data_IF_059254032989
#
_entry.id   IF_059254032989
#
_cell.length_a   1.000
_cell.length_b   1.000
_cell.length_c   1.000
_cell.angle_alpha   90.00
_cell.angle_beta   90.00
_cell.angle_gamma   90.00
#
_symmetry.space_group_name_H-M   'P 1'
#
loop_
_entity.id
_entity.type
_entity.pdbx_description
1 polymer ?
#
# COMPACT_ATOMS: atom_id res chain seq x y z
N UNK A 1 3.91 14.49 -4.32
CA UNK A 1 2.50 14.36 -4.67
C UNK A 1 2.21 12.97 -6.07
N UNK A 2 1.40 12.23 -5.44
CA UNK A 2 1.05 11.07 -6.36
C UNK A 2 0.18 11.10 -7.15
N UNK A 3 -0.33 10.95 -8.67
CA UNK A 3 -1.67 10.95 -9.05
C UNK A 3 -1.45 9.51 -10.03
N UNK A 4 -2.59 8.69 -9.93
CA UNK A 4 -2.10 7.21 -10.68
C UNK A 4 -3.69 7.18 -11.53
N UNK A 5 -3.42 6.12 -12.61
CA UNK A 5 -4.68 5.86 -13.72
C UNK A 5 -5.09 7.04 -14.62
N UNK A 6 -3.69 7.72 -15.33
CA UNK A 6 -3.84 8.27 -15.88
C UNK A 6 -4.24 7.46 -17.52
N UNK A 7 -4.71 7.38 -18.30
CA UNK A 7 -5.12 6.08 -19.39
C UNK A 7 -4.32 7.27 -20.52
N UNK A 8 -3.01 7.34 -21.27
CA UNK A 8 -2.72 7.59 -22.03
C UNK A 8 -2.87 7.18 -23.26
N UNK A 9 -3.30 6.06 -23.50
CA UNK A 9 -3.12 4.63 -24.46
C UNK A 9 -4.19 3.67 -24.02
N UNK A 10 -4.84 3.59 -25.27
CA UNK A 10 -6.09 2.25 -24.90
C UNK A 10 -5.52 0.86 -24.13
N UNK A 11 -4.30 0.58 -24.23
CA UNK A 11 -3.51 -0.36 -23.42
C UNK A 11 -2.67 0.10 -21.78
N UNK A 12 -2.62 0.94 -21.88
CA UNK A 12 -1.09 1.79 -20.67
C UNK A 12 -2.19 2.92 -19.74
N UNK A 13 -1.40 2.69 -18.38
CA UNK A 13 -1.13 3.34 -17.47
C UNK A 13 -0.99 3.71 -17.43
N UNK A 14 -0.90 5.46 -16.82
CA UNK A 14 0.55 6.41 -16.45
C UNK A 14 0.23 7.13 -15.39
N UNK A 15 1.39 6.61 -14.12
CA UNK A 15 1.15 7.09 -12.68
C UNK A 15 2.16 8.71 -12.97
N UNK A 16 1.68 9.73 -12.55
CA UNK A 16 2.75 10.99 -12.28
C UNK A 16 3.12 10.98 -11.11
N UNK A 17 4.12 11.39 -10.75
CA UNK A 17 4.65 12.17 -9.55
C UNK A 17 5.23 13.25 -9.62
N UNK A 18 4.48 14.58 -8.75
CA UNK A 18 5.55 15.57 -8.47
C UNK A 18 6.11 15.38 -7.78
N UNK A 19 7.38 16.08 -7.80
CA UNK A 19 8.14 15.96 -6.79
C UNK A 19 8.78 17.35 -6.52
N UNK A 20 9.15 17.99 -5.19
CA UNK A 20 9.05 19.14 -5.01
C UNK A 20 10.10 18.85 -3.78
N UNK A 21 11.35 19.32 -4.47
CA UNK A 21 12.72 19.17 -3.72
C UNK A 21 13.40 20.68 -3.04
N UNK A 22 13.95 20.88 -2.34
CA UNK A 22 14.44 21.99 -1.72
C UNK A 22 16.15 22.07 -1.63
N UNK A 23 16.39 22.76 -2.85
CA UNK A 23 18.16 22.89 -3.27
C UNK A 23 18.57 24.09 -2.68
N UNK A 24 19.73 24.58 -1.73
CA UNK A 24 20.04 25.94 -1.69
C UNK A 24 19.37 27.17 -1.40
N UNK A 25 18.14 26.33 -0.59
CA UNK A 25 16.79 27.27 -0.77
C UNK A 25 16.25 27.75 -1.45
N UNK A 26 16.38 27.34 -3.04
CA UNK A 26 15.53 27.45 -3.86
C UNK A 26 14.37 26.01 -4.19
N UNK A 27 13.11 25.83 -4.34
CA UNK A 27 12.26 24.88 -4.82
C UNK A 27 12.92 24.53 -6.31
N UNK A 28 12.98 23.54 -6.40
CA UNK A 28 12.69 23.01 -7.59
C UNK A 28 11.59 21.86 -7.71
N UNK A 29 11.36 21.84 -8.81
CA UNK A 29 9.85 20.71 -9.28
C UNK A 29 10.32 20.03 -10.19
N UNK A 30 9.99 18.93 -10.23
CA UNK A 30 9.96 18.50 -11.37
C UNK A 30 8.84 16.75 -11.56
N UNK A 31 8.87 16.24 -12.71
CA UNK A 31 7.97 15.10 -12.81
C UNK A 31 8.74 13.68 -12.74
N UNK A 32 7.55 12.86 -12.23
CA UNK A 32 8.19 11.55 -12.46
C UNK A 32 7.20 10.90 -13.25
N UNK A 33 7.04 10.21 -14.49
CA UNK A 33 6.41 8.98 -15.44
C UNK A 33 6.47 8.16 -14.90
N UNK A 34 5.65 7.25 -14.71
CA UNK A 34 5.80 5.72 -14.78
C UNK A 34 4.25 4.75 -16.00
N UNK A 35 5.00 4.71 -16.40
CA UNK A 35 4.29 4.37 -17.70
C UNK A 35 4.14 2.35 -17.66
N UNK A 36 3.28 2.15 -17.61
CA UNK A 36 2.76 0.41 -17.66
C UNK A 36 2.03 0.34 -18.16
N UNK A 37 1.12 -1.50 -18.69
CA UNK A 37 0.78 -2.10 -19.28
C UNK A 37 -0.77 -2.07 -18.59
N UNK A 38 -1.94 -1.78 -19.14
CA UNK A 38 -3.16 -1.68 -18.22
C UNK A 38 -3.51 -3.49 -18.19
N UNK A 39 -3.76 -3.52 -16.84
CA UNK A 39 -3.63 -4.70 -16.09
C UNK A 39 -5.06 -5.36 -16.31
N UNK A 40 -5.90 -6.02 -16.87
CA UNK A 40 -7.00 -6.35 -16.27
C UNK A 40 -7.49 -6.93 -14.68
N UNK A 41 -8.49 -5.90 -14.45
CA UNK A 41 -8.45 -5.86 -13.11
C UNK A 41 -9.81 -6.72 -13.14
N UNK A 42 -10.35 -7.69 -11.94
CA UNK A 42 -11.70 -8.62 -11.95
C UNK A 42 -12.18 -7.50 -10.85
N UNK A 43 -13.52 -6.50 -11.36
CA UNK A 43 -14.23 -5.66 -10.68
C UNK A 43 -14.13 -5.14 -8.92
N UNK A 44 -14.37 -4.50 -8.84
CA UNK A 44 -14.11 -4.49 -7.21
C UNK A 44 -13.37 -4.85 -5.95
N UNK A 45 -12.45 -4.93 -6.17
CA UNK A 45 -11.08 -5.55 -5.74
C UNK A 45 -11.16 -3.66 -4.75
N UNK A 46 -11.11 -3.72 -3.63
CA UNK A 46 -11.03 -3.14 -2.49
C UNK A 46 -9.38 -3.05 -2.14
N UNK A 47 -9.38 -2.13 -1.41
CA UNK A 47 -7.70 -1.44 -0.70
C UNK A 47 -6.81 -1.82 -1.86
N UNK A 48 -6.66 -1.57 -3.27
CA UNK A 48 -5.39 -1.28 -4.17
C UNK A 48 -4.78 0.04 -3.92
N UNK A 49 -5.39 1.01 -3.39
CA UNK A 49 -4.88 2.22 -3.17
C UNK A 49 -3.94 2.08 -1.56
N UNK A 50 -4.53 1.49 -0.78
CA UNK A 50 -4.16 1.61 0.84
C UNK A 50 -3.20 0.22 0.25
N UNK A 51 -2.64 -0.46 -0.20
CA UNK A 51 -1.92 -1.57 -0.57
C UNK A 51 -0.75 -0.70 -0.92
N UNK A 52 -0.40 0.03 -1.95
CA UNK A 52 0.03 0.92 -2.31
C UNK A 52 0.44 1.87 -2.22
N UNK A 53 0.06 2.46 -0.50
CA UNK A 53 0.47 3.89 0.09
C UNK A 53 1.42 3.15 1.03
N UNK A 54 1.19 1.83 2.00
CA UNK A 54 1.52 1.29 2.51
C UNK A 54 2.77 0.58 2.57
N UNK A 55 3.20 0.05 1.13
CA UNK A 55 4.25 -0.41 0.25
C UNK A 55 5.36 0.81 0.21
N UNK A 56 4.59 2.17 -0.53
CA UNK A 56 5.61 3.17 -0.52
C UNK A 56 6.00 3.43 0.51
N UNK A 57 5.24 3.72 1.94
CA UNK A 57 5.47 4.16 3.08
C UNK A 57 6.48 3.41 3.52
N UNK A 58 6.05 1.71 3.49
CA UNK A 58 7.24 0.95 4.07
C UNK A 58 8.97 0.86 3.36
N UNK A 59 8.50 1.10 1.58
CA UNK A 59 9.98 1.62 0.98
C UNK A 59 10.31 2.75 1.41
N UNK A 60 10.39 3.63 1.91
CA UNK A 60 10.49 5.13 2.18
C UNK A 60 11.38 4.94 3.66
N UNK A 61 10.51 4.20 4.36
CA UNK A 61 10.55 3.92 6.20
C UNK A 61 12.61 3.02 5.74
N UNK A 62 12.66 2.46 4.99
CA UNK A 62 14.04 1.53 4.64
C UNK A 62 14.80 2.00 3.65
N UNK A 63 14.72 4.00 3.47
CA UNK A 63 15.52 4.59 3.07
C UNK A 63 15.83 4.71 1.57
N UNK A 64 14.67 4.02 0.92
CA UNK A 64 14.67 3.85 -0.47
C UNK A 64 14.50 5.36 -0.83
N UNK A 65 15.56 5.94 -1.68
CA UNK A 65 14.94 7.31 -2.41
C UNK A 65 13.28 7.06 -3.25
N UNK A 66 12.87 8.50 -3.33
CA UNK A 66 11.27 8.11 -3.66
C UNK A 66 11.23 7.65 -5.03
N UNK A 67 12.25 7.55 -5.68
CA UNK A 67 11.96 7.08 -7.35
C UNK A 67 11.49 4.96 -7.47
N UNK A 68 12.97 4.92 -6.64
CA UNK A 68 12.68 3.41 -6.02
C UNK A 68 11.42 3.27 -4.98
N UNK A 69 11.16 3.79 -4.30
CA UNK A 69 9.98 3.55 -3.50
C UNK A 69 8.79 3.74 -3.92
N UNK A 70 8.50 4.06 -4.94
CA UNK A 70 7.45 4.52 -5.83
C UNK A 70 7.27 3.42 -7.03
N UNK A 71 8.72 2.82 -7.58
CA UNK A 71 8.33 1.64 -8.41
C UNK A 71 8.33 -0.01 -7.98
N UNK A 72 9.08 0.12 -6.57
CA UNK A 72 9.07 -1.01 -5.40
C UNK A 72 7.04 -1.16 -5.01
N UNK A 73 6.75 -0.10 -4.58
CA UNK A 73 4.92 -0.02 -4.38
C UNK A 73 4.56 -0.38 -5.78
N UNK A 74 4.76 -0.52 -7.03
CA UNK A 74 4.12 -0.75 -8.08
C UNK A 74 4.60 -2.51 -8.30
N UNK A 75 5.80 -2.25 -8.06
CA UNK A 75 5.73 -4.06 -8.28
C UNK A 75 5.12 -5.02 -7.17
N UNK A 76 5.56 -4.39 -5.71
CA UNK A 76 5.01 -5.01 -5.03
C UNK A 76 3.16 -5.97 -4.99
N UNK A 77 2.32 -4.56 -5.84
CA UNK A 77 1.09 -4.51 -6.55
C UNK A 77 1.14 -5.44 -7.55
N UNK A 78 1.75 -5.50 -8.49
CA UNK A 78 1.98 -6.30 -9.55
C UNK A 78 2.56 -7.42 -9.46
N UNK A 79 3.21 -8.14 -8.57
CA UNK A 79 3.62 -9.49 -7.92
C UNK A 79 2.58 -10.22 -7.53
N UNK A 80 1.54 -9.61 -6.87
CA UNK A 80 0.57 -9.93 -6.15
C UNK A 80 -0.56 -9.73 -6.46
N UNK A 81 -0.61 -9.38 -7.84
CA UNK A 81 -2.18 -8.91 -8.14
C UNK A 81 -2.95 -10.43 -8.98
N UNK A 82 -2.25 -11.09 -9.11
CA UNK A 82 -2.73 -12.43 -9.24
C UNK A 82 -3.65 -13.12 -7.92
N UNK A 83 -3.19 -12.28 -6.44
CA UNK A 83 -3.57 -13.06 -5.34
C UNK A 83 -4.40 -12.15 -4.72
N UNK A 84 -5.69 -12.31 -5.89
CA UNK A 84 -7.17 -12.10 -5.23
C UNK A 84 -7.95 -13.08 -5.16
N UNK A 85 -8.44 -12.43 -3.69
CA UNK A 85 -9.50 -14.07 -3.03
C UNK A 85 -11.01 -13.36 -2.80
N UNK A 86 -12.16 -13.89 -3.86
CA UNK A 86 -13.39 -13.38 -3.34
C UNK A 86 -13.63 -13.60 -2.11
N UNK A 87 -14.30 -12.46 -1.44
CA UNK A 87 -14.77 -13.26 -0.22
C UNK A 87 -16.53 -12.87 -0.19
N UNK A 88 -16.57 -12.61 -1.19
CA UNK A 88 -18.12 -13.33 -1.32
C UNK A 88 -19.05 -12.19 -2.75
N UNK A 89 -19.76 -12.30 -3.03
CA UNK A 89 -20.44 -12.11 -4.73
C UNK A 89 -20.14 -10.64 -5.02
N UNK A 90 -19.43 -9.60 -3.57
CA UNK A 90 -19.39 -8.05 -3.92
C UNK A 90 -18.16 -7.78 -3.77
N UNK A 91 -17.30 -8.12 -3.26
CA UNK A 91 -15.98 -8.29 -2.83
C UNK A 91 -14.75 -9.33 -3.05
N UNK A 92 -13.82 -8.79 -3.39
CA UNK A 92 -12.60 -9.17 -4.24
C UNK A 92 -11.50 -8.45 -3.10
N UNK A 93 -10.72 -9.22 -2.32
CA UNK A 93 -9.73 -8.64 -1.53
C UNK A 93 -8.09 -9.08 -2.56
N UNK A 94 -7.25 -8.38 -1.84
CA UNK A 94 -5.93 -8.67 -1.78
C UNK A 94 -5.19 -10.16 -1.01
N UNK A 95 -4.69 -11.28 -1.58
CA UNK A 95 -4.37 -11.85 -0.14
C UNK A 95 -2.88 -12.45 -0.30
N UNK A 96 -2.15 -12.01 0.30
CA UNK A 96 -0.53 -12.06 0.37
C UNK A 96 -0.24 -13.69 0.60
N UNK A 97 0.39 -14.20 -0.01
CA UNK A 97 0.82 -15.59 0.23
C UNK A 97 1.83 -15.99 1.20
N UNK A 98 1.29 -15.79 2.63
CA UNK A 98 2.03 -15.56 3.54
C UNK A 98 3.27 -16.95 3.48
N UNK A 99 3.90 -16.76 3.94
CA UNK A 99 5.00 -17.32 5.16
C UNK A 99 4.74 -17.72 6.47
N UNK A 100 5.15 -19.21 6.67
CA UNK A 100 4.94 -19.51 8.27
C UNK A 100 4.80 -18.24 9.27
N UNK A 101 5.92 -17.55 9.29
CA UNK A 101 6.61 -16.77 10.05
C UNK A 101 5.75 -15.49 9.85
N UNK A 102 5.53 -15.09 8.97
CA UNK A 102 4.53 -13.90 8.34
C UNK A 102 2.94 -14.33 8.96
N UNK A 103 2.54 -15.40 8.70
CA UNK A 103 1.22 -15.78 9.44
C UNK A 103 1.25 -15.71 10.98
N UNK A 104 2.06 -16.61 11.53
CA UNK A 104 2.34 -16.35 12.91
C UNK A 104 2.46 -14.60 13.45
N UNK A 105 3.21 -13.81 12.77
CA UNK A 105 2.96 -12.01 13.33
C UNK A 105 1.65 -11.82 12.59
N UNK A 106 0.69 -12.29 11.52
CA UNK A 106 -0.59 -12.03 11.59
C UNK A 106 -1.26 -12.17 12.61
N UNK A 107 -1.10 -13.78 13.18
CA UNK A 107 -2.27 -14.09 14.37
C UNK A 107 -1.58 -13.21 15.70
N UNK A 108 -0.67 -12.72 15.78
CA UNK A 108 -0.17 -11.85 17.24
C UNK A 108 -1.18 -10.64 16.59
N UNK A 109 -1.26 -10.06 15.62
CA UNK A 109 -2.08 -8.63 14.82
C UNK A 109 -3.42 -8.77 15.48
N UNK A 110 -4.50 -10.10 15.23
CA UNK A 110 -5.50 -10.80 15.51
C UNK A 110 -5.29 -10.45 16.78
N UNK A 111 -4.87 -11.12 17.67
CA UNK A 111 -4.62 -11.46 19.53
C UNK A 111 -4.75 -9.42 19.99
N UNK A 112 -3.44 -9.02 19.02
CA UNK A 112 -3.80 -7.65 20.08
C UNK A 112 -5.34 -6.85 19.39
N UNK A 113 -5.48 -6.83 18.00
CA UNK A 113 -7.28 -6.77 18.18
C UNK A 113 -8.06 -6.96 18.81
N UNK A 114 -8.37 -8.59 19.38
CA UNK A 114 -9.11 -9.08 20.13
C UNK A 114 -9.35 -8.57 20.84
N UNK A 115 -7.75 -8.28 21.75
CA UNK A 115 -7.77 -7.87 22.88
C UNK A 115 -8.12 -6.19 22.70
N UNK A 116 -7.99 -5.28 21.98
CA UNK A 116 -7.94 -3.58 22.17
C UNK A 116 -9.91 -3.75 22.19
N UNK A 117 -10.53 -4.58 20.57
CA UNK A 117 -11.99 -4.96 20.43
C UNK A 117 -12.78 -5.17 21.62
N UNK A 118 -12.34 -5.57 23.11
CA UNK A 118 -13.03 -6.15 24.44
C UNK A 118 -13.22 -5.40 25.06
N UNK A 119 -12.59 -4.26 24.95
CA UNK A 119 -12.53 -2.87 25.80
C UNK A 119 -13.38 -1.63 25.04
N UNK A 120 -14.56 -1.62 25.49
CA UNK A 120 -15.74 -0.46 25.26
C UNK A 120 -15.12 0.88 25.71
N UNK A 121 -14.18 0.75 26.80
CA UNK A 121 -13.38 2.16 26.94
C UNK A 121 -12.00 2.45 25.81
N UNK A 122 -11.58 1.45 24.86
CA UNK A 122 -10.31 1.86 23.98
C UNK A 122 -10.84 2.92 22.64
N UNK A 123 -12.08 2.72 22.35
CA UNK A 123 -12.44 3.72 21.51
C UNK A 123 -12.98 4.65 21.59
N UNK A 124 -12.81 5.09 22.95
CA UNK A 124 -12.57 6.64 22.74
C UNK A 124 -11.05 7.56 22.87
N UNK A 125 -9.85 6.20 22.83
CA UNK A 125 -8.45 6.82 22.54
C UNK A 125 -8.03 6.75 20.80
N UNK A 126 -9.27 5.91 20.09
CA UNK A 126 -9.09 5.77 18.98
C UNK A 126 -9.60 6.90 18.16
N UNK A 127 -8.44 7.87 16.85
CA UNK A 127 -8.78 9.23 16.36
C UNK A 127 -9.16 9.29 15.33
N UNK A 128 -9.81 9.84 14.93
CA UNK A 128 -10.91 9.75 13.84
C UNK A 128 -10.50 9.23 12.33
N UNK A 129 -9.13 9.58 12.56
CA UNK A 129 -8.36 8.72 10.99
C UNK A 129 -7.80 7.25 11.46
N UNK A 130 -8.36 6.67 12.22
CA UNK A 130 -8.49 5.48 12.89
C UNK A 130 -7.01 5.19 13.69
N UNK A 131 -7.30 3.87 13.94
CA UNK A 131 -5.55 3.00 14.70
C UNK A 131 -5.18 2.38 13.70
N UNK A 132 -3.75 2.41 13.01
CA UNK A 132 -2.69 1.70 12.79
C UNK A 132 -1.67 0.65 13.88
N UNK A 133 -2.45 -0.40 13.47
CA UNK A 133 -1.34 -2.24 14.08
C UNK A 133 -0.32 -2.24 13.65
N UNK A 134 0.78 -2.29 14.08
CA UNK A 134 2.15 -2.92 13.01
C UNK A 134 2.98 -3.76 14.19
N UNK A 135 3.43 -4.57 13.37
CA UNK A 135 4.19 -5.86 14.17
C UNK A 135 5.75 -6.22 13.00
N UNK A 136 6.48 -6.62 13.26
CA UNK A 136 7.68 -6.77 12.85
C UNK A 136 8.11 -8.11 13.11
N UNK A 137 8.53 -9.16 12.38
CA UNK A 137 9.40 -10.07 12.50
C UNK A 137 10.24 -9.75 13.51
N UNK A 138 11.26 -10.59 14.47
CA UNK A 138 12.64 -10.56 14.59
C UNK A 138 13.36 -10.22 13.96
N UNK A 139 14.13 -9.06 13.51
CA UNK A 139 15.24 -8.92 12.95
C UNK A 139 15.14 -8.49 11.51
N UNK A 140 13.58 -8.16 11.07
CA UNK A 140 13.21 -7.54 10.35
C UNK A 140 13.93 -6.23 9.71
#
# INVERSE_FOLDING_TARGET
>A
VIIKGGHPEKNKIADIALISDFENKKKKQYFLKFLKDLKPIVQNVHGTGCVFSAALTAALAIKKDLYFAIQNAEEFFDENFENITKINDRAYIFTLNYSPEKKAVLNQVKEIYNFISSSKKFSRLIPEVRTNISVSLPKA
#
